data_IF_255638179363
#
_entry.id   IF_255638179363
#
_cell.length_a   1.000
_cell.length_b   1.000
_cell.length_c   1.000
_cell.angle_alpha   90.00
_cell.angle_beta   90.00
_cell.angle_gamma   90.00
#
_symmetry.space_group_name_H-M   'P 1'
#
loop_
_entity.id
_entity.type
_entity.pdbx_description
1 polymer ?
#
# COMPACT_ATOMS: atom_id res chain seq x y z
N UNK A 1 7.41 7.53 1.10
CA UNK A 1 8.01 7.70 0.14
C UNK A 1 8.90 8.83 0.58
N UNK A 2 10.43 9.28 0.53
CA UNK A 2 11.27 9.97 0.46
C UNK A 2 10.93 11.23 -0.79
N UNK A 3 11.05 12.34 -0.81
CA UNK A 3 11.13 12.95 -2.08
C UNK A 3 12.10 12.63 -2.81
N UNK A 4 13.17 12.41 -2.49
CA UNK A 4 14.67 11.70 -3.50
C UNK A 4 14.40 10.01 -3.98
N UNK A 5 13.12 9.41 -3.51
CA UNK A 5 13.02 8.00 -4.45
C UNK A 5 12.35 8.38 -5.63
N UNK A 6 12.93 7.33 -6.57
CA UNK A 6 12.31 7.22 -8.12
C UNK A 6 10.82 7.04 -7.73
N UNK A 7 10.03 7.19 -8.59
CA UNK A 7 8.49 7.37 -8.78
C UNK A 7 7.96 6.57 -9.98
N UNK A 8 9.47 5.89 -10.90
CA UNK A 8 9.15 5.60 -12.19
C UNK A 8 9.05 4.10 -11.88
N UNK A 9 9.55 3.48 -11.11
CA UNK A 9 9.61 1.85 -10.93
C UNK A 9 8.53 1.49 -10.67
N UNK A 10 7.46 2.14 -10.12
CA UNK A 10 6.18 1.92 -9.38
C UNK A 10 5.28 1.80 -10.71
N UNK A 11 5.62 2.93 -11.37
CA UNK A 11 4.56 2.70 -12.73
C UNK A 11 4.62 1.99 -13.54
N UNK A 12 6.24 1.10 -13.69
CA UNK A 12 6.04 -0.19 -13.99
C UNK A 12 5.52 -1.16 -13.61
N UNK A 13 4.58 -1.57 -12.81
CA UNK A 13 4.33 -2.56 -12.15
C UNK A 13 2.51 -2.43 -12.34
N UNK A 14 2.04 -1.37 -12.75
CA UNK A 14 0.74 -0.89 -12.89
C UNK A 14 0.14 -1.97 -13.64
N UNK A 15 -0.11 -2.99 -14.71
CA UNK A 15 -0.76 -3.89 -14.68
C UNK A 15 -0.91 -5.13 -13.87
N UNK A 16 -0.15 -4.71 -12.53
CA UNK A 16 -0.38 -6.12 -11.48
C UNK A 16 -1.34 -6.20 -10.89
N UNK A 17 -1.81 -5.09 -10.28
CA UNK A 17 -2.88 -4.80 -10.28
C UNK A 17 -4.14 -4.57 -10.56
N UNK A 18 -4.39 -3.96 -12.30
CA UNK A 18 -5.57 -4.07 -12.63
C UNK A 18 -5.78 -6.02 -13.23
N UNK A 19 -5.29 -6.24 -13.18
CA UNK A 19 -4.79 -8.04 -13.78
C UNK A 19 -5.69 -9.26 -12.35
N UNK A 20 -5.95 -10.35 -12.85
CA UNK A 20 -6.65 -11.25 -12.23
C UNK A 20 -5.86 -11.52 -10.78
N UNK A 21 -4.75 -11.30 -10.71
CA UNK A 21 -4.26 -11.49 -9.52
C UNK A 21 -4.72 -10.08 -8.34
N UNK A 22 -5.21 -9.09 -9.07
CA UNK A 22 -5.57 -7.91 -7.80
C UNK A 22 -6.97 -8.73 -7.70
N UNK A 23 -7.94 -9.01 -8.36
CA UNK A 23 -9.44 -9.90 -8.03
C UNK A 23 -9.01 -11.09 -6.95
N UNK A 24 -7.63 -11.81 -7.25
CA UNK A 24 -7.66 -12.97 -6.42
C UNK A 24 -7.15 -12.32 -5.01
N UNK A 25 -6.48 -11.26 -5.04
CA UNK A 25 -6.09 -10.31 -3.72
C UNK A 25 -6.90 -9.97 -3.01
N UNK A 26 -7.78 -9.42 -3.59
CA UNK A 26 -9.59 -8.90 -2.96
C UNK A 26 -10.31 -10.25 -2.62
N UNK A 27 -10.13 -11.29 -3.12
CA UNK A 27 -11.24 -12.22 -2.88
C UNK A 27 -10.58 -12.95 -1.36
N UNK A 28 -9.40 -13.02 -1.18
CA UNK A 28 -8.45 -13.25 -0.21
C UNK A 28 -8.46 -12.62 1.45
N UNK A 29 -8.50 -10.95 0.69
CA UNK A 29 -8.84 -10.45 1.97
C UNK A 29 -10.04 -9.47 2.41
N UNK A 30 -11.10 -9.87 1.30
CA UNK A 30 -12.39 -9.16 1.63
C UNK A 30 -13.29 -9.97 2.77
N UNK A 31 -13.08 -11.24 3.22
CA UNK A 31 -14.00 -11.92 4.14
C UNK A 31 -13.60 -11.08 5.39
N UNK A 32 -12.30 -11.12 5.52
CA UNK A 32 -11.28 -9.95 6.81
C UNK A 32 -11.88 -8.67 6.79
N UNK A 33 -12.28 -7.85 6.03
CA UNK A 33 -12.28 -6.68 5.97
C UNK A 33 -13.82 -6.20 5.68
N UNK A 34 -14.73 -7.26 5.26
CA UNK A 34 -16.28 -7.13 5.59
C UNK A 34 -17.26 -6.35 6.10
N UNK A 35 -16.39 -6.75 7.56
CA UNK A 35 -16.88 -6.61 8.84
C UNK A 35 -17.22 -4.89 9.10
N UNK A 36 -16.05 -4.20 8.96
CA UNK A 36 -15.54 -2.93 9.11
C UNK A 36 -15.88 -2.06 7.76
N UNK A 37 -16.72 -2.77 6.82
CA UNK A 37 -17.33 -1.88 5.84
C UNK A 37 -18.78 -1.94 5.46
N UNK A 38 -19.12 -0.48 5.80
CA UNK A 38 -20.97 -0.90 5.28
C UNK A 38 -21.30 0.15 4.06
N UNK A 39 -22.43 0.18 3.15
CA UNK A 39 -23.02 0.63 1.90
C UNK A 39 -22.72 2.51 3.02
N UNK A 40 -22.50 3.38 2.39
CA UNK A 40 -22.86 4.60 2.65
C UNK A 40 -20.96 4.77 3.32
N UNK A 41 -20.14 4.24 3.73
CA UNK A 41 -19.13 4.83 4.72
C UNK A 41 -18.31 5.80 3.36
N UNK A 42 -17.44 6.72 4.26
CA UNK A 42 -16.09 7.08 3.12
C UNK A 42 -15.30 6.72 3.96
N UNK A 43 -14.56 6.25 2.67
CA UNK A 43 -13.18 5.39 2.74
C UNK A 43 -12.19 6.08 2.05
N UNK A 44 -10.92 6.06 2.50
CA UNK A 44 -9.74 6.38 2.35
C UNK A 44 -8.87 5.34 2.33
N UNK A 45 -8.42 4.77 0.67
CA UNK A 45 -7.64 4.11 0.31
C UNK A 45 -6.24 4.50 -0.10
N UNK A 46 -4.86 4.48 1.16
CA UNK A 46 -3.66 5.08 1.42
C UNK A 46 -2.74 4.15 0.53
N UNK A 47 -2.58 4.69 -0.54
CA UNK A 47 -0.93 4.12 -1.63
C UNK A 47 -2.40 2.92 -2.58
N UNK A 48 -2.83 3.39 -3.18
CA UNK A 48 -3.76 2.76 -4.03
C UNK A 48 -3.72 2.31 -5.43
N UNK A 49 -1.95 2.79 -5.51
CA UNK A 49 -1.60 2.00 -6.56
C UNK A 49 -2.93 2.14 -7.99
N UNK A 50 -2.65 1.34 -8.46
CA UNK A 50 -3.93 0.99 -10.35
C UNK A 50 -5.33 1.18 -9.77
N UNK A 51 -5.62 1.11 -8.44
CA UNK A 51 -6.95 1.37 -8.13
C UNK A 51 -8.47 0.39 -7.88
N UNK A 52 -7.30 -1.03 -7.96
CA UNK A 52 -8.70 -2.15 -8.07
C UNK A 52 -9.44 -2.21 -6.61
N UNK A 53 -8.49 -2.33 -5.58
CA UNK A 53 -9.35 -1.85 -3.82
C UNK A 53 -10.09 -0.85 -3.94
N UNK A 54 -9.90 0.58 -4.46
CA UNK A 54 -10.45 1.73 -4.47
C UNK A 54 -11.86 1.03 -4.90
N UNK A 55 -11.69 0.80 -6.25
CA UNK A 55 -13.13 0.60 -6.94
C UNK A 55 -13.64 -0.55 -6.62
N UNK A 56 -13.02 -1.46 -5.70
CA UNK A 56 -14.12 -2.63 -5.13
C UNK A 56 -14.97 -2.69 -4.32
N UNK A 57 -13.73 -1.21 -3.55
CA UNK A 57 -14.61 -0.45 -2.13
C UNK A 57 -16.03 0.27 -2.82
N UNK A 58 -15.69 0.60 -3.89
CA UNK A 58 -16.88 1.97 -4.61
C UNK A 58 -17.94 0.80 -4.41
N UNK A 59 -17.56 -0.39 -5.56
CA UNK A 59 -19.04 -1.59 -5.87
C UNK A 59 -19.47 -1.70 -4.70
N UNK A 60 -19.01 -2.35 -3.16
CA UNK A 60 -19.50 -2.45 -2.05
C UNK A 60 -20.61 -1.15 -1.71
N UNK A 61 -20.73 -0.50 -2.57
CA UNK A 61 -21.39 0.73 -2.09
C UNK A 61 -20.91 1.98 -0.89
N UNK A 62 -19.70 2.48 -1.19
CA UNK A 62 -18.88 3.10 -0.27
C UNK A 62 -18.66 4.40 -1.34
N UNK A 63 -18.25 4.91 -0.97
CA UNK A 63 -17.84 6.36 -0.97
C UNK A 63 -15.93 6.78 -0.95
N UNK A 64 -15.28 6.39 -2.16
CA UNK A 64 -13.98 5.98 -1.81
C UNK A 64 -13.10 7.39 -2.52
N UNK A 65 -11.83 7.58 -1.80
CA UNK A 65 -10.94 8.27 -2.32
C UNK A 65 -9.53 7.52 -2.14
N UNK A 66 -9.24 7.27 -3.55
CA UNK A 66 -7.72 6.58 -3.09
C UNK A 66 -7.05 7.51 -3.77
N UNK A 67 -5.75 7.23 -3.19
CA UNK A 67 -4.90 8.50 -2.95
C UNK A 67 -3.21 7.48 -3.30
N UNK A 68 -2.45 7.92 -4.31
CA UNK A 68 -0.97 7.57 -4.39
C UNK A 68 0.05 8.53 -4.97
N UNK A 69 0.74 8.27 -4.93
CA UNK A 69 2.16 9.32 -5.57
C UNK A 69 2.45 9.13 -7.53
N UNK A 70 1.93 8.13 -7.70
CA UNK A 70 2.76 7.48 -9.12
C UNK A 70 1.61 7.98 -9.91
N UNK A 71 2.09 8.98 -11.29
CA UNK A 71 1.17 10.00 -11.60
C UNK A 71 0.77 8.64 -12.84
N UNK A 72 1.41 7.33 -13.04
CA UNK A 72 0.93 6.27 -14.06
C UNK A 72 0.10 5.74 -13.50
N UNK A 73 0.45 5.51 -12.21
CA UNK A 73 -0.85 4.21 -11.60
C UNK A 73 -2.32 4.97 -11.58
N UNK A 74 -2.50 6.61 -11.10
CA UNK A 74 -3.21 6.95 -10.72
C UNK A 74 -4.30 7.37 -11.94
N UNK A 75 -3.15 7.79 -13.28
CA UNK A 75 -3.82 7.91 -14.53
C UNK A 75 -4.57 6.39 -15.34
N UNK A 76 -4.18 5.02 -14.75
CA UNK A 76 -4.60 3.77 -15.17
C UNK A 76 -5.56 3.95 -13.92
N UNK A 77 -5.68 3.77 -12.78
CA UNK A 77 -7.13 3.75 -11.61
C UNK A 77 -8.05 4.40 -12.26
N UNK A 78 -8.11 5.62 -12.95
CA UNK A 78 -9.16 7.00 -13.50
C UNK A 78 -9.60 5.45 -14.70
N UNK A 79 -8.64 5.17 -15.61
CA UNK A 79 -9.10 4.82 -16.77
C UNK A 79 -9.85 3.03 -16.46
N UNK A 80 -9.61 2.62 -15.64
CA UNK A 80 -10.01 1.50 -14.92
C UNK A 80 -11.32 1.87 -13.97
N UNK A 81 -11.79 2.58 -13.50
CA UNK A 81 -12.94 3.24 -12.95
C UNK A 81 -14.10 3.85 -14.22
N UNK A 82 -13.71 4.41 -15.00
CA UNK A 82 -14.79 4.35 -16.02
C UNK A 82 -14.89 3.27 -16.59
N UNK A 83 -14.10 2.57 -16.94
CA UNK A 83 -14.06 0.74 -17.89
C UNK A 83 -15.36 0.31 -16.93
N UNK A 84 -15.33 0.53 -15.59
CA UNK A 84 -15.90 -0.55 -15.15
C UNK A 84 -17.38 0.56 -14.44
N UNK A 85 -17.59 1.64 -14.60
CA UNK A 85 -18.49 2.66 -14.29
C UNK A 85 -18.77 2.96 -13.17
N UNK A 86 -17.42 2.97 -12.04
CA UNK A 86 -16.80 3.67 -10.82
C UNK A 86 -16.76 4.54 -10.28
N UNK A 87 -17.36 5.34 -9.26
CA UNK A 87 -17.22 6.79 -9.21
C UNK A 87 -16.51 7.34 -7.85
N UNK A 88 -15.20 6.61 -7.93
CA UNK A 88 -14.24 6.60 -6.95
C UNK A 88 -13.64 8.25 -7.16
N UNK A 89 -12.85 8.53 -6.10
CA UNK A 89 -12.40 9.60 -6.57
C UNK A 89 -10.39 9.02 -6.71
N UNK A 90 -10.10 9.27 -7.43
CA UNK A 90 -8.17 9.26 -7.69
C UNK A 90 -7.61 10.58 -7.50
N UNK A 91 -6.88 10.78 -6.52
CA UNK A 91 -5.49 12.23 -6.41
C UNK A 91 -4.23 11.53 -6.41
N UNK A 92 -3.50 12.16 -7.19
CA UNK A 92 -2.09 11.74 -7.20
C UNK A 92 -1.58 12.95 -6.00
N UNK A 93 -1.19 12.04 -5.00
CA UNK A 93 -0.60 12.88 -4.08
C UNK A 93 0.16 11.43 -2.88
N UNK A 94 1.25 12.67 -2.16
CA UNK A 94 2.03 12.29 -1.38
C UNK A 94 0.95 11.71 0.39
N UNK A 95 0.74 10.54 0.77
CA UNK A 95 -0.03 10.32 1.56
C UNK A 95 0.80 10.83 3.14
N UNK A 96 1.80 11.29 2.76
CA UNK A 96 2.46 11.57 4.32
C UNK A 96 2.56 13.06 4.21
N UNK A 97 1.93 13.62 3.26
CA UNK A 97 1.89 15.59 3.27
C UNK A 97 0.97 15.48 2.94
N UNK A 98 -0.13 15.30 2.33
CA UNK A 98 -1.60 15.31 1.93
C UNK A 98 -2.64 15.78 2.56
N UNK A 99 -2.89 16.86 2.54
CA UNK A 99 -4.39 16.64 3.67
C UNK A 99 -5.31 16.16 3.57
N UNK A 100 -5.35 14.86 4.61
CA UNK A 100 -6.23 13.61 5.04
C UNK A 100 -7.45 14.40 5.09
N UNK A 101 -7.81 15.74 5.85
CA UNK A 101 -8.81 16.25 6.75
C UNK A 101 -8.70 15.58 8.22
N UNK A 102 -9.50 16.37 9.05
CA UNK A 102 -9.89 15.81 10.56
C UNK A 102 -11.81 14.94 10.42
N UNK A 103 -11.66 14.03 10.91
CA UNK A 103 -12.51 13.01 11.16
C UNK A 103 -13.96 13.24 10.00
N UNK A 104 -12.86 12.86 8.54
CA UNK A 104 -13.65 12.96 7.55
C UNK A 104 -14.18 11.20 7.47
N UNK A 105 -13.35 10.32 7.48
CA UNK A 105 -13.32 8.82 7.25
C UNK A 105 -13.98 7.77 7.95
N UNK A 106 -14.66 6.55 7.56
CA UNK A 106 -15.30 6.11 8.34
C UNK A 106 -14.37 5.05 8.44
N UNK A 107 -13.63 4.38 7.43
CA UNK A 107 -12.67 3.71 7.28
C UNK A 107 -11.60 3.98 6.23
N UNK A 108 -10.04 3.81 6.82
CA UNK A 108 -8.77 3.79 6.33
C UNK A 108 -8.30 2.12 5.44
N UNK A 109 -7.92 2.28 4.62
CA UNK A 109 -7.46 0.95 4.61
C UNK A 109 -5.68 1.62 3.70
N UNK A 110 -4.94 0.77 3.72
CA UNK A 110 -3.37 0.44 3.67
C UNK A 110 -2.89 -0.99 2.88
N UNK A 111 -3.04 -1.17 1.62
CA UNK A 111 -2.20 -2.49 1.20
C UNK A 111 -1.32 -2.79 0.40
N UNK A 112 -1.24 -3.53 -0.45
CA UNK A 112 -0.21 -4.19 -1.06
C UNK A 112 1.36 -3.78 -0.68
N UNK A 113 1.63 -4.13 0.88
CA UNK A 113 2.46 -3.91 1.40
C UNK A 113 2.93 -2.59 1.34
N UNK A 114 2.76 -1.49 1.12
CA UNK A 114 2.93 0.27 0.52
C UNK A 114 3.93 0.44 2.11
N UNK A 115 3.87 0.32 3.08
CA UNK A 115 4.75 0.51 4.33
C UNK A 115 6.03 0.50 3.90
N UNK A 116 6.50 -0.30 3.32
CA UNK A 116 7.85 -0.90 2.98
C UNK A 116 8.73 0.58 1.61
N UNK A 117 8.20 1.17 1.94
CA UNK A 117 8.01 2.62 0.93
C UNK A 117 8.37 3.77 1.53
N UNK A 118 7.90 3.59 3.17
CA UNK A 118 7.75 4.59 4.33
C UNK A 118 9.39 4.55 5.10
N UNK A 119 10.86 5.53 5.36
CA UNK A 119 11.33 5.61 6.17
C UNK A 119 10.68 4.90 7.36
N UNK A 120 11.69 4.36 8.37
CA UNK A 120 10.72 4.33 9.46
C UNK A 120 10.51 5.22 10.57
N UNK A 121 11.39 6.40 10.31
CA UNK A 121 11.27 7.85 10.90
C UNK A 121 9.87 8.50 10.30
N UNK A 122 9.24 8.07 9.02
CA UNK A 122 8.13 8.56 8.46
C UNK A 122 6.65 7.97 9.23
N UNK A 123 6.99 6.92 9.24
CA UNK A 123 5.69 6.13 9.92
C UNK A 123 5.09 6.75 11.44
N UNK A 124 5.51 7.59 12.08
CA UNK A 124 4.70 8.30 12.91
C UNK A 124 3.86 9.34 12.32
N UNK A 125 4.66 10.03 11.28
CA UNK A 125 3.21 10.68 10.69
C UNK A 125 2.23 10.35 9.83
N UNK A 126 2.64 9.31 9.02
CA UNK A 126 1.74 8.38 8.62
C UNK A 126 0.28 7.94 9.10
N UNK A 127 1.30 7.39 10.69
CA UNK A 127 -0.12 7.33 11.90
C UNK A 127 -1.07 8.17 12.05
N UNK A 128 -0.20 9.59 12.44
CA UNK A 128 -0.72 10.51 13.07
C UNK A 128 -2.16 11.25 11.96
N UNK A 129 -1.51 11.14 10.54
CA UNK A 129 -2.03 11.77 9.90
C UNK A 129 -3.31 10.92 9.27
N UNK A 130 -3.79 9.61 9.17
CA UNK A 130 -4.82 8.81 9.17
C UNK A 130 -5.28 8.77 10.63
N UNK A 131 -4.87 8.74 11.60
CA UNK A 131 -5.50 9.14 12.99
C UNK A 131 -6.23 10.33 12.91
N UNK A 132 -5.76 11.46 12.63
CA UNK A 132 -6.22 12.65 12.37
C UNK A 132 -7.66 12.58 11.74
N UNK A 133 -7.26 11.78 10.30
CA UNK A 133 -8.38 11.68 9.54
C UNK A 133 -9.38 10.79 9.27
N UNK A 134 -9.30 9.81 10.30
CA UNK A 134 -10.61 8.81 10.66
C UNK A 134 -11.54 9.73 12.20
N UNK A 135 -12.63 8.82 11.66
CA UNK A 135 -13.79 9.56 12.81
C UNK A 135 -13.22 8.84 14.15
N UNK A 136 -13.78 9.25 15.15
CA UNK A 136 -13.98 8.15 16.56
C UNK A 136 -14.20 7.07 16.16
N UNK A 137 -13.54 5.94 16.53
CA UNK A 137 -14.10 4.41 16.14
C UNK A 137 -13.86 4.10 15.30
N UNK A 138 -13.33 4.50 13.98
CA UNK A 138 -12.79 4.52 13.14
C UNK A 138 -11.82 3.39 12.32
N UNK A 139 -12.08 2.46 12.01
CA UNK A 139 -11.09 1.35 11.80
C UNK A 139 -10.11 1.83 10.68
N UNK A 140 -8.50 1.48 10.83
CA UNK A 140 -7.38 1.32 9.97
C UNK A 140 -6.98 -0.20 9.04
N UNK A 141 -6.95 -0.19 8.23
CA UNK A 141 -6.78 -1.95 7.87
C UNK A 141 -5.52 -1.80 7.26
N UNK A 142 -4.57 -2.13 7.99
CA UNK A 142 -2.77 -2.30 7.47
C UNK A 142 -2.51 -3.65 6.88
N UNK A 143 -2.25 -3.86 5.59
CA UNK A 143 -1.56 -5.09 5.16
C UNK A 143 0.10 -4.87 4.71
N UNK A 144 0.79 -5.42 5.91
CA UNK A 144 2.33 -5.60 5.34
C UNK A 144 3.12 -7.14 4.91
N UNK A 145 4.16 -7.40 4.39
CA UNK A 145 4.64 -8.62 4.28
C UNK A 145 5.71 -8.52 5.28
N UNK A 146 5.57 -9.39 6.49
CA UNK A 146 6.83 -9.67 7.68
C UNK A 146 8.38 -9.33 6.97
N UNK A 147 9.05 -8.71 7.72
CA UNK A 147 9.66 -8.52 7.31
C UNK A 147 11.44 -9.59 7.86
N UNK A 148 10.92 -10.07 9.20
CA UNK A 148 11.68 -10.89 9.18
C UNK A 148 11.99 -12.26 8.22
N UNK A 149 10.51 -12.58 7.60
CA UNK A 149 10.51 -13.19 6.45
C UNK A 149 11.29 -12.44 5.14
N UNK A 150 11.11 -11.61 5.31
CA UNK A 150 11.95 -11.05 3.71
C UNK A 150 13.56 -10.84 4.08
N UNK A 151 13.95 -10.48 5.23
CA UNK A 151 15.35 -11.01 5.40
C UNK A 151 15.61 -12.12 5.13
N UNK A 152 14.77 -13.09 5.66
CA UNK A 152 15.11 -14.66 5.90
C UNK A 152 15.49 -14.90 4.50
N UNK A 153 14.54 -14.61 3.27
CA UNK A 153 14.45 -15.20 2.20
C UNK A 153 15.37 -14.51 1.27
N UNK A 154 15.74 -13.45 1.58
CA UNK A 154 17.28 -12.48 1.33
C UNK A 154 17.78 -12.22 1.25
N UNK A 155 18.43 -13.24 2.30
CA UNK A 155 19.94 -13.40 2.90
C UNK A 155 20.84 -13.84 1.37
N UNK A 156 20.23 -14.11 0.45
CA UNK A 156 22.04 -13.91 -0.69
C UNK A 156 21.29 -12.91 -1.76
N UNK A 157 22.03 -12.35 -2.82
CA UNK A 157 21.45 -11.74 -3.48
C UNK A 157 20.63 -12.01 -4.50
N UNK A 158 19.39 -11.94 -4.88
CA UNK A 158 18.55 -12.57 -5.65
C UNK A 158 17.86 -12.02 -6.61
N UNK A 159 17.30 -12.22 -8.04
CA UNK A 159 16.98 -11.55 -9.26
C UNK A 159 15.35 -12.39 -9.01
N UNK A 160 14.78 -11.64 -9.09
CA UNK A 160 13.27 -11.43 -9.48
C UNK A 160 12.75 -10.99 -10.85
N UNK A 161 12.44 -11.72 -11.81
CA UNK A 161 11.65 -11.09 -13.31
C UNK A 161 10.18 -11.42 -12.63
N UNK A 162 9.56 -10.18 -13.02
CA UNK A 162 8.36 -10.06 -12.91
C UNK A 162 7.76 -9.12 -14.63
N UNK A 163 6.59 -9.18 -14.67
CA UNK A 163 5.76 -8.82 -15.77
C UNK A 163 5.30 -7.43 -15.25
N UNK A 164 5.93 -6.55 -15.74
CA UNK A 164 5.16 -5.50 -15.92
C UNK A 164 4.42 -4.88 -17.07
N UNK A 165 3.84 -3.75 -17.19
CA UNK A 165 2.77 -3.12 -17.83
C UNK A 165 3.08 -3.99 -19.41
N UNK A 166 4.38 -3.05 -19.93
CA UNK A 166 4.89 -3.14 -21.36
C UNK A 166 5.84 -4.30 -21.76
N UNK A 167 6.70 -5.13 -20.46
CA UNK A 167 7.89 -5.32 -20.51
C UNK A 167 8.25 -6.49 -18.90
N UNK A 168 9.05 -7.18 -19.07
CA UNK A 168 9.87 -7.54 -17.97
C UNK A 168 10.30 -6.63 -17.20
N UNK A 169 10.31 -6.94 -16.03
CA UNK A 169 10.99 -6.01 -15.00
C UNK A 169 11.58 -6.87 -14.20
N UNK A 170 13.09 -6.82 -13.86
CA UNK A 170 14.02 -7.45 -13.61
C UNK A 170 14.47 -6.65 -12.25
N UNK A 171 14.29 -7.59 -10.91
CA UNK A 171 14.15 -6.42 -9.58
C UNK A 171 15.31 -7.71 -8.84
N UNK A 172 16.42 -6.45 -8.75
CA UNK A 172 17.45 -7.54 -7.96
C UNK A 172 17.52 -6.80 -6.60
N UNK A 173 18.09 -7.62 -5.55
CA UNK A 173 18.00 -7.19 -4.20
C UNK A 173 19.63 -7.32 -4.31
N UNK A 174 19.94 -6.14 -3.72
CA UNK A 174 21.34 -5.61 -4.08
C UNK A 174 22.00 -5.71 -2.17
N UNK A 175 21.30 -5.66 -1.46
CA UNK A 175 22.26 -5.00 0.25
C UNK A 175 21.30 -5.28 0.79
N UNK A 176 21.47 -5.68 2.39
CA UNK A 176 20.42 -5.25 3.42
C UNK A 176 21.64 -4.81 3.94
N UNK A 177 20.76 -3.62 4.75
CA UNK A 177 21.55 -2.57 5.89
C UNK A 177 20.99 -2.85 6.89
N UNK A 178 21.60 -3.64 7.91
CA UNK A 178 20.55 -3.72 9.34
C UNK A 178 20.80 -2.42 10.05
N UNK A 179 21.39 -1.37 9.36
CA UNK A 179 21.39 -0.57 10.81
C UNK A 179 20.05 0.63 10.90
N UNK A 180 20.13 0.24 9.03
CA UNK A 180 19.05 1.24 9.02
C UNK A 180 17.45 0.25 8.39
N UNK A 181 17.59 -1.24 8.71
CA UNK A 181 16.64 -2.01 8.64
C UNK A 181 15.55 -2.00 6.90
N UNK A 182 17.19 -1.88 6.01
CA UNK A 182 16.25 -1.53 4.79
C UNK A 182 17.31 -2.37 3.20
N UNK A 183 16.31 -2.91 2.53
CA UNK A 183 16.92 -3.28 1.28
C UNK A 183 17.23 -2.30 0.33
N UNK A 184 18.60 -2.67 -0.22
CA UNK A 184 18.52 -1.70 -2.02
C UNK A 184 18.06 -2.47 -2.76
N UNK A 185 17.09 -2.10 -3.38
CA UNK A 185 16.59 -2.81 -4.60
C UNK A 185 16.88 -2.31 -5.45
N UNK A 186 17.21 -2.93 -6.77
CA UNK A 186 17.41 -2.62 -8.40
C UNK A 186 16.44 -2.90 -9.18
N UNK A 187 15.42 -1.87 -9.90
CA UNK A 187 14.66 -1.86 -10.99
C UNK A 187 15.21 -1.66 -12.41
N UNK A 188 14.99 -3.04 -12.99
CA UNK A 188 15.50 -2.58 -14.34
C UNK A 188 14.64 -3.03 -15.41
N UNK A 189 14.10 -2.31 -16.19
CA UNK A 189 12.87 -2.55 -17.15
C UNK A 189 13.71 -2.81 -18.26
N UNK A 190 13.21 -4.53 -19.20
CA UNK A 190 14.17 -4.71 -20.29
C UNK A 190 13.76 -4.01 -21.44
N UNK A 191 12.76 -3.60 -21.57
CA UNK A 191 12.15 -2.76 -23.00
C UNK A 191 13.08 -1.27 -23.28
N UNK A 192 13.36 -0.52 -22.45
CA UNK A 192 13.77 0.87 -22.24
C UNK A 192 15.14 0.55 -21.81
N UNK A 193 15.76 -0.32 -20.88
CA UNK A 193 17.04 -0.22 -20.55
C UNK A 193 16.90 0.42 -19.22
N UNK A 194 16.09 1.10 -18.91
CA UNK A 194 15.94 1.94 -17.54
C UNK A 194 16.30 1.16 -16.42
N UNK A 195 17.09 1.97 -15.47
CA UNK A 195 17.12 1.09 -14.31
C UNK A 195 17.26 2.21 -12.75
N UNK A 196 16.72 1.61 -11.91
CA UNK A 196 16.13 2.89 -10.83
C UNK A 196 16.89 1.61 -9.30
N UNK A 197 17.50 2.36 -8.68
CA UNK A 197 17.49 1.95 -6.96
C UNK A 197 16.42 2.29 -6.00
N UNK A 198 15.79 1.39 -5.90
CA UNK A 198 15.01 2.01 -4.37
C UNK A 198 15.02 1.57 -3.37
N UNK A 199 14.71 1.93 -1.99
CA UNK A 199 14.94 1.63 -0.73
C UNK A 199 13.99 1.14 -0.08
N UNK A 200 13.89 -0.13 0.21
CA UNK A 200 12.81 -0.70 0.67
C UNK A 200 12.98 -1.03 2.02
N UNK A 201 11.82 -0.48 2.97
CA UNK A 201 12.11 -0.80 4.28
C UNK A 201 11.67 -1.78 5.10
N UNK A 202 12.26 -2.61 5.67
CA UNK A 202 12.11 -3.47 6.69
C UNK A 202 10.88 -3.44 8.26
N UNK A 203 9.65 -3.83 7.57
CA UNK A 203 8.90 -4.03 9.14
C UNK A 203 8.27 -4.97 9.78
N UNK A 204 8.18 -5.44 11.13
CA UNK A 204 7.85 -6.02 11.59
C UNK A 204 6.31 -6.26 12.49
N UNK A 205 5.83 -7.39 12.58
CA UNK A 205 4.56 -6.88 13.41
C UNK A 205 4.62 -6.11 14.44
N UNK A 206 5.34 -6.27 15.12
CA UNK A 206 5.49 -6.34 16.85
C UNK A 206 6.04 -4.78 16.78
N UNK A 207 6.71 -4.66 15.90
CA UNK A 207 7.50 -3.14 15.36
C UNK A 207 6.35 -1.90 15.13
N UNK A 208 5.18 -2.45 14.00
CA UNK A 208 4.31 -1.58 13.81
C UNK A 208 3.41 -1.62 14.38
N UNK A 209 3.14 -2.40 15.52
CA UNK A 209 1.49 -2.43 16.67
C UNK A 209 2.80 -1.18 17.90
N UNK A 210 3.92 -1.56 18.18
CA UNK A 210 4.44 -0.55 19.15
C UNK A 210 3.95 0.83 18.42
N UNK A 211 4.34 1.12 17.47
CA UNK A 211 4.20 2.84 16.25
C UNK A 211 3.20 3.02 16.73
N UNK A 212 2.25 2.05 16.40
CA UNK A 212 0.23 1.70 15.76
C UNK A 212 -0.36 2.26 17.51
N UNK A 213 0.11 1.52 18.33
CA UNK A 213 -0.51 1.64 20.04
C UNK A 213 -0.26 2.91 20.77
N UNK A 214 0.79 4.01 19.81
CA UNK A 214 0.69 5.07 20.73
C UNK A 214 -0.35 6.37 20.93
N UNK A 215 -1.27 5.68 19.35
CA UNK A 215 -2.64 6.66 18.93
C UNK A 215 -4.23 5.63 18.74
N UNK A 216 -3.29 4.51 18.40
CA UNK A 216 -4.60 3.29 18.00
C UNK A 216 -4.95 2.57 18.84
N UNK A 217 -6.22 1.85 18.82
CA UNK A 217 -6.09 0.04 19.56
C UNK A 217 -5.91 -0.92 18.72
N UNK A 218 -5.03 -1.88 18.98
CA UNK A 218 -5.06 -3.22 18.44
C UNK A 218 -6.34 -4.01 18.10
N UNK A 219 -6.87 -4.44 17.21
CA UNK A 219 -7.51 -5.47 17.57
C UNK A 219 -7.74 -6.45 17.40
N UNK A 220 -7.09 -6.82 16.01
CA UNK A 220 -6.57 -8.05 15.72
C UNK A 220 -5.48 -8.35 14.32
N UNK A 221 -5.18 -9.16 14.14
CA UNK A 221 -3.97 -9.83 13.09
C UNK A 221 -4.10 -11.12 12.38
N UNK A 222 -4.70 -10.74 11.17
CA UNK A 222 -4.65 -11.89 10.18
C UNK A 222 -3.80 -12.21 9.47
N UNK A 223 -3.50 -13.75 9.91
CA UNK A 223 -2.11 -14.38 8.35
C UNK A 223 -2.91 -14.57 7.36
N UNK A 224 -2.51 -13.94 6.36
CA UNK A 224 -2.67 -14.28 4.52
C UNK A 224 -1.42 -15.19 4.37
N UNK A 225 -1.08 -15.46 2.97
CA UNK A 225 -0.31 -16.66 2.65
C UNK A 225 1.09 -15.94 2.73
N UNK A 226 1.23 -14.54 2.43
CA UNK A 226 2.71 -13.87 2.48
C UNK A 226 2.58 -12.57 3.25
N UNK A 227 1.49 -12.10 4.28
CA UNK A 227 1.47 -11.21 4.51
C UNK A 227 0.62 -10.68 6.04
N UNK A 228 0.57 -9.88 6.50
CA UNK A 228 -0.07 -9.90 7.37
C UNK A 228 -1.66 -8.76 7.56
N UNK A 229 -2.68 -8.75 7.83
CA UNK A 229 -3.59 -8.08 7.92
C UNK A 229 -3.73 -7.70 9.21
N UNK A 230 -3.65 -6.20 9.43
CA UNK A 230 -3.68 -5.70 11.22
C UNK A 230 -4.93 -4.55 10.92
N UNK A 231 -5.83 -5.19 11.94
CA UNK A 231 -6.91 -4.01 11.89
C UNK A 231 -6.43 -3.22 13.60
N UNK A 232 -6.77 -1.92 13.52
CA UNK A 232 -6.57 -0.73 14.17
C UNK A 232 -7.83 0.03 14.50
N UNK A 233 -8.28 0.37 15.63
CA UNK A 233 -9.15 1.36 16.00
C UNK A 233 -9.18 2.96 16.57
N UNK A 234 -9.48 3.51 15.66
CA UNK A 234 -8.85 4.99 16.25
C UNK A 234 -9.39 5.38 17.53
N UNK A 235 -9.12 5.31 18.88
CA UNK A 235 -9.38 6.02 20.46
C UNK A 235 -9.99 7.29 20.07
#
# INVERSE_FOLDING_TARGET
MTQDQPIAPFDWFANQFTSKRGEEFIEKIYPYMKAYLKPGDRVVDLCCGAGSITIFLEEQGTQVTGIDLAPGLIALARQEAVKRGAKANFIQANVLTYPLGEGIYDLAVCFGNAICDFPHQSFPQFRDRVFDALKPGGPLILEYIDGLRRVAFMSEPKEVVEQGLDSQIVRRFIEYNPVSSAFKVEYHRLSTNETYEVTEYVYIGPLIRLLMEVRFEFVQSTRLEHSFMDVYIKR
#
